data_IF_780293632719
#
_entry.id   IF_780293632719
#
_cell.length_a   1.000
_cell.length_b   1.000
_cell.length_c   1.000
_cell.angle_alpha   90.00
_cell.angle_beta   90.00
_cell.angle_gamma   90.00
#
_symmetry.space_group_name_H-M   'P 1'
#
loop_
_entity.id
_entity.type
_entity.pdbx_description
1 polymer ?
#
# COMPACT_ATOMS: atom_id res chain seq x y z
N UNK A 1 17.35 14.96 14.67
CA UNK A 1 17.32 14.68 13.26
C UNK A 1 18.89 13.52 12.32
N UNK A 2 19.11 12.98 13.22
CA UNK A 2 20.03 12.52 12.87
C UNK A 2 19.73 10.27 12.47
N UNK A 3 18.80 10.71 13.44
CA UNK A 3 17.87 9.34 13.32
C UNK A 3 16.68 8.97 12.05
N UNK A 4 16.97 9.78 11.09
CA UNK A 4 15.59 10.29 9.60
C UNK A 4 16.38 9.86 8.81
N UNK A 5 15.80 8.85 8.00
CA UNK A 5 16.11 8.54 6.62
C UNK A 5 15.97 9.26 5.57
N UNK A 6 16.27 10.53 5.53
CA UNK A 6 15.73 11.41 4.35
C UNK A 6 15.18 10.94 3.00
N UNK A 7 14.23 11.18 2.30
CA UNK A 7 13.21 10.61 1.30
C UNK A 7 13.28 12.02 0.60
N UNK A 8 14.67 12.52 -0.37
CA UNK A 8 13.82 13.97 -0.38
C UNK A 8 14.05 14.97 0.52
N UNK A 9 13.39 16.22 0.01
CA UNK A 9 13.41 17.31 1.07
C UNK A 9 12.11 17.49 1.99
N UNK A 10 11.22 16.81 1.78
CA UNK A 10 10.08 17.08 2.59
C UNK A 10 9.40 15.47 3.52
N UNK A 11 10.47 14.67 3.08
CA UNK A 11 10.06 13.15 3.18
C UNK A 11 10.99 12.35 3.95
N UNK A 12 10.24 11.73 5.06
CA UNK A 12 11.63 10.86 5.64
C UNK A 12 11.25 9.25 6.20
N UNK A 13 11.95 8.35 6.21
CA UNK A 13 11.44 7.00 7.01
C UNK A 13 11.63 7.01 8.36
N UNK A 14 10.95 6.62 9.22
CA UNK A 14 11.56 6.81 10.90
C UNK A 14 11.96 5.13 11.15
N UNK A 15 13.19 5.34 12.33
CA UNK A 15 13.02 3.49 12.74
C UNK A 15 12.16 3.47 13.41
N UNK A 16 11.94 2.42 13.79
CA UNK A 16 11.05 1.64 14.74
C UNK A 16 11.69 1.13 16.23
N UNK A 17 12.73 1.65 16.09
CA UNK A 17 13.53 2.11 17.61
C UNK A 17 13.14 3.43 18.31
N UNK A 18 12.38 4.14 17.32
CA UNK A 18 11.76 5.22 17.91
C UNK A 18 10.74 5.52 18.92
N UNK A 19 10.59 4.00 18.68
CA UNK A 19 8.79 3.65 19.12
C UNK A 19 9.29 3.52 21.08
N UNK A 20 8.31 4.27 21.61
CA UNK A 20 8.57 4.12 23.20
C UNK A 20 6.95 3.99 23.82
N UNK A 21 7.05 2.27 23.99
CA UNK A 21 5.86 1.81 24.45
C UNK A 21 5.20 2.82 25.82
N UNK A 22 5.73 3.43 26.44
CA UNK A 22 5.49 4.31 27.78
C UNK A 22 4.48 5.63 27.42
N UNK A 23 4.88 5.97 26.10
CA UNK A 23 4.21 7.21 25.45
C UNK A 23 3.22 6.58 25.16
N UNK A 24 3.34 5.66 24.19
CA UNK A 24 2.35 5.28 23.33
C UNK A 24 1.23 4.64 24.56
N UNK A 25 0.99 3.82 25.37
CA UNK A 25 0.44 3.56 26.47
C UNK A 25 -0.17 4.83 26.73
N UNK A 26 0.63 6.19 27.16
CA UNK A 26 -0.43 7.37 27.72
C UNK A 26 -1.26 7.74 26.61
N UNK A 27 -0.71 7.58 25.20
CA UNK A 27 -1.76 8.57 24.07
C UNK A 27 -3.29 7.98 24.26
N UNK A 28 -3.71 8.44 23.51
CA UNK A 28 -4.92 8.41 22.79
C UNK A 28 -4.98 7.67 21.38
N UNK A 29 -6.03 6.85 21.26
CA UNK A 29 -6.07 6.46 20.00
C UNK A 29 -7.45 7.09 19.70
N UNK A 30 -7.32 7.30 18.08
CA UNK A 30 -8.65 8.06 17.42
C UNK A 30 -8.80 7.08 15.84
N UNK A 31 -9.55 6.28 15.98
CA UNK A 31 -9.87 5.68 14.79
C UNK A 31 -11.30 5.83 14.13
N UNK A 32 -10.49 6.46 12.31
CA UNK A 32 -11.53 6.84 11.38
C UNK A 32 -11.66 5.39 10.79
N UNK A 33 -12.97 5.22 10.83
CA UNK A 33 -13.62 4.15 9.73
C UNK A 33 -14.59 4.29 9.30
N UNK A 34 -15.38 3.82 8.26
CA UNK A 34 -16.59 3.29 7.48
C UNK A 34 -17.14 2.04 7.53
N UNK A 35 -18.30 2.27 7.60
CA UNK A 35 -19.08 0.69 7.71
C UNK A 35 -19.11 -0.17 6.55
N UNK A 36 -18.96 0.64 5.23
CA UNK A 36 -19.23 -0.12 3.88
C UNK A 36 -18.22 0.86 3.09
N UNK A 37 -17.40 0.48 2.21
CA UNK A 37 -17.13 1.24 0.77
C UNK A 37 -18.15 1.41 -0.23
N UNK A 38 -18.02 2.63 -0.70
CA UNK A 38 -18.75 3.39 -1.79
C UNK A 38 -17.65 3.82 -2.49
N UNK A 39 -17.77 3.69 -3.98
CA UNK A 39 -17.59 4.05 -5.15
C UNK A 39 -16.63 5.79 -5.05
N UNK A 40 -17.92 6.21 -4.40
CA UNK A 40 -17.34 7.65 -4.31
C UNK A 40 -16.20 8.19 -3.26
N UNK A 41 -15.51 6.73 -2.59
CA UNK A 41 -15.35 7.14 -0.89
C UNK A 41 -16.62 7.93 -0.19
N UNK A 42 -15.97 7.44 1.36
CA UNK A 42 -16.38 7.72 2.50
C UNK A 42 -16.02 8.91 3.19
N UNK A 43 -14.97 10.06 2.74
CA UNK A 43 -14.32 10.54 3.24
C UNK A 43 -13.19 10.68 4.56
N UNK A 44 -13.15 9.44 4.30
CA UNK A 44 -12.26 8.54 6.01
C UNK A 44 -10.72 9.75 5.99
N UNK A 45 -9.95 9.91 4.67
CA UNK A 45 -9.07 10.75 4.70
C UNK A 45 -9.08 11.72 5.19
N UNK A 46 -10.37 12.71 4.40
CA UNK A 46 -10.46 14.10 4.63
C UNK A 46 -11.02 14.33 6.12
N UNK A 47 -11.42 13.52 6.22
CA UNK A 47 -12.08 13.63 7.97
C UNK A 47 -10.99 13.16 8.98
N UNK A 48 -10.19 12.68 8.60
CA UNK A 48 -8.31 12.16 9.69
C UNK A 48 -7.86 13.37 9.71
N UNK A 49 -7.30 13.62 8.40
CA UNK A 49 -6.86 15.31 8.57
C UNK A 49 -7.16 16.42 8.86
N UNK A 50 -8.74 16.43 8.92
CA UNK A 50 -9.11 17.94 9.03
C UNK A 50 -9.65 17.54 10.74
N UNK A 51 -9.66 16.48 11.28
CA UNK A 51 -9.88 16.23 12.69
C UNK A 51 -8.27 16.78 13.72
N UNK A 52 -7.17 15.90 12.92
CA UNK A 52 -5.52 16.67 13.26
C UNK A 52 -5.34 17.74 13.23
N UNK A 53 -6.07 18.64 12.10
CA UNK A 53 -5.76 19.74 12.09
C UNK A 53 -6.61 20.74 13.37
N UNK A 54 -8.04 20.37 13.42
CA UNK A 54 -8.92 21.23 14.35
C UNK A 54 -7.96 20.86 15.92
N UNK A 55 -7.54 19.53 16.07
CA UNK A 55 -6.74 19.36 17.61
C UNK A 55 -6.19 19.89 17.51
N UNK A 56 -4.62 20.48 16.67
CA UNK A 56 -3.71 21.12 16.66
C UNK A 56 -4.69 22.49 16.83
N UNK A 57 -4.88 22.66 16.25
CA UNK A 57 -5.67 24.25 16.40
C UNK A 57 -6.48 24.80 17.58
N UNK A 58 -6.73 23.99 18.14
CA UNK A 58 -7.09 23.77 19.93
C UNK A 58 -6.06 23.63 21.12
N UNK A 59 -4.70 23.50 20.98
CA UNK A 59 -3.69 23.08 21.60
C UNK A 59 -3.36 21.44 21.83
N UNK A 60 -3.71 20.80 21.16
CA UNK A 60 -3.93 19.06 21.67
C UNK A 60 -2.25 18.97 20.37
N UNK A 61 -1.51 17.65 20.95
CA UNK A 61 -0.19 17.52 20.40
C UNK A 61 -1.18 16.22 19.54
N UNK A 62 -1.04 16.27 18.34
CA UNK A 62 -1.78 14.98 17.73
C UNK A 62 -0.53 14.86 16.62
N UNK A 63 -0.97 13.54 15.91
CA UNK A 63 -0.44 12.91 14.52
C UNK A 63 -1.43 12.38 13.61
N UNK A 64 -1.35 12.33 12.88
CA UNK A 64 -2.78 12.24 11.61
C UNK A 64 -1.43 11.07 11.38
N UNK A 65 -1.98 9.20 10.81
CA UNK A 65 -1.75 8.25 10.47
C UNK A 65 -2.45 7.95 9.21
N UNK A 66 -1.79 7.87 8.32
CA UNK A 66 -2.84 7.72 6.86
C UNK A 66 -2.72 6.29 6.54
N UNK A 67 -3.36 5.97 5.26
CA UNK A 67 -3.29 4.86 4.84
C UNK A 67 -2.62 5.60 3.21
N UNK A 68 -1.44 4.30 3.15
CA UNK A 68 -0.62 5.48 1.60
C UNK A 68 -1.70 4.93 0.62
N UNK A 69 -1.80 6.14 -0.69
CA UNK A 69 -2.81 5.82 -1.99
C UNK A 69 -2.28 4.66 -2.84
N UNK A 70 -2.99 4.08 -3.43
CA UNK A 70 -2.92 3.86 -4.92
C UNK A 70 -2.08 5.00 -5.54
N UNK A 71 -1.65 4.66 -7.33
CA UNK A 71 -1.71 5.60 -8.07
C UNK A 71 -3.39 5.87 -8.55
N UNK A 72 -3.87 5.25 -7.95
CA UNK A 72 -5.79 5.45 -8.44
C UNK A 72 -6.27 6.31 -8.42
N UNK A 73 -6.05 7.04 -7.34
CA UNK A 73 -6.66 8.93 -7.01
C UNK A 73 -6.00 9.74 -8.34
N UNK A 74 -5.02 9.59 -8.90
CA UNK A 74 -4.26 10.06 -10.18
C UNK A 74 -5.46 10.04 -11.15
N UNK A 75 -5.63 8.63 -11.39
CA UNK A 75 -6.11 8.27 -12.94
C UNK A 75 -7.74 7.71 -12.78
N UNK A 76 -8.31 8.11 -11.51
CA UNK A 76 -9.45 7.61 -11.02
C UNK A 76 -10.25 8.62 -10.31
N UNK A 77 -11.76 8.23 -10.16
CA UNK A 77 -12.55 9.13 -9.23
C UNK A 77 -12.62 9.09 -7.91
N UNK A 78 -11.88 8.22 -7.29
CA UNK A 78 -12.02 8.30 -6.13
C UNK A 78 -10.60 9.17 -5.28
N UNK A 79 -10.96 9.86 -4.36
CA UNK A 79 -10.36 11.41 -3.78
C UNK A 79 -9.14 10.84 -2.95
N UNK A 80 -8.06 12.17 -3.27
CA UNK A 80 -6.73 12.03 -3.07
C UNK A 80 -6.34 11.64 -1.67
N UNK A 81 -5.31 10.46 -1.45
CA UNK A 81 -4.42 10.44 -0.13
C UNK A 81 -4.32 11.81 0.23
N UNK A 82 -4.18 12.66 -0.16
CA UNK A 82 -3.71 14.14 0.75
C UNK A 82 -5.20 14.66 1.24
N UNK A 83 -6.14 14.24 1.43
CA UNK A 83 -7.37 14.82 1.88
C UNK A 83 -8.32 15.99 0.83
N UNK A 84 -8.82 16.77 1.30
CA UNK A 84 -9.28 17.52 0.10
C UNK A 84 -10.11 18.59 0.74
N UNK A 85 -10.33 20.12 -0.04
CA UNK A 85 -10.83 21.12 0.73
C UNK A 85 -9.33 21.78 1.18
N UNK A 86 -9.84 22.11 2.50
CA UNK A 86 -8.98 22.71 3.30
C UNK A 86 -8.12 21.44 4.48
N UNK A 87 -8.37 20.44 4.54
CA UNK A 87 -7.83 19.18 4.68
C UNK A 87 -6.79 18.86 4.07
N UNK A 88 -5.75 19.06 4.10
CA UNK A 88 -4.86 18.97 2.98
C UNK A 88 -3.46 17.90 3.58
N UNK A 89 -2.87 17.45 3.56
CA UNK A 89 -1.07 17.44 3.36
C UNK A 89 -0.20 17.40 2.32
N UNK A 90 1.05 18.06 2.81
CA UNK A 90 1.32 18.59 1.52
C UNK A 90 2.62 17.68 1.95
N UNK A 91 3.59 17.77 1.14
CA UNK A 91 3.48 17.40 -0.79
C UNK A 91 2.47 16.54 -1.72
N UNK A 92 1.62 17.28 -1.96
CA UNK A 92 0.03 16.95 -2.80
C UNK A 92 0.81 15.49 -3.70
N UNK A 93 1.84 15.88 -4.78
CA UNK A 93 2.10 15.43 -5.58
C UNK A 93 3.25 14.08 -5.52
N UNK A 94 3.56 14.54 -4.42
CA UNK A 94 4.88 13.23 -4.02
C UNK A 94 3.99 12.11 -3.74
N UNK A 95 2.74 12.52 -2.65
CA UNK A 95 2.08 11.50 -2.06
C UNK A 95 1.31 10.75 -2.68
N UNK A 96 0.34 11.26 -3.56
CA UNK A 96 -0.09 10.55 -5.09
C UNK A 96 0.60 10.01 -6.06
N UNK A 97 1.39 10.51 -6.26
CA UNK A 97 2.13 9.83 -7.44
C UNK A 97 3.28 8.76 -7.00
N UNK A 98 4.07 8.57 -6.34
CA UNK A 98 4.54 7.41 -5.25
C UNK A 98 4.88 8.08 -4.06
N UNK A 99 4.45 7.10 -2.91
CA UNK A 99 5.29 7.13 -2.02
C UNK A 99 5.57 5.73 -1.49
N UNK A 100 6.92 6.05 -0.43
CA UNK A 100 7.26 3.76 0.11
C UNK A 100 6.17 3.58 1.16
N UNK A 101 5.20 2.92 1.40
CA UNK A 101 4.37 2.58 2.21
C UNK A 101 4.06 1.12 1.91
N UNK A 102 2.70 1.10 2.54
CA UNK A 102 2.07 -0.24 2.22
C UNK A 102 1.60 -0.62 1.49
N UNK A 103 1.46 -0.29 0.07
CA UNK A 103 0.39 -0.18 -1.30
C UNK A 103 2.10 -0.98 -1.72
N UNK A 104 3.02 -0.14 -1.91
CA UNK A 104 4.34 -0.39 -2.32
C UNK A 104 4.90 -1.60 -1.47
N UNK A 105 5.10 -2.20 -0.62
CA UNK A 105 5.33 -2.86 0.45
C UNK A 105 4.94 -4.32 0.12
N UNK A 106 3.49 -4.29 -0.24
CA UNK A 106 2.29 -4.93 -0.29
C UNK A 106 2.72 -5.65 -2.06
N UNK A 107 2.89 -5.19 -2.66
CA UNK A 107 3.19 -5.57 -4.38
C UNK A 107 4.70 -5.86 -4.59
N UNK A 108 5.78 -5.55 -3.58
CA UNK A 108 7.29 -6.25 -3.55
C UNK A 108 7.60 -7.33 -2.77
N UNK A 109 6.58 -7.48 -1.98
CA UNK A 109 6.23 -8.99 -1.08
C UNK A 109 5.24 -10.10 -2.05
N UNK A 110 4.68 -9.65 -3.18
CA UNK A 110 3.89 -10.09 -3.65
C UNK A 110 4.73 -10.94 -4.85
N UNK A 111 5.07 -9.63 -5.42
CA UNK A 111 5.77 -10.11 -6.73
C UNK A 111 7.05 -11.27 -6.20
N UNK A 112 7.87 -10.99 -4.88
CA UNK A 112 9.06 -12.19 -4.33
C UNK A 112 8.26 -13.74 -4.72
N UNK A 113 6.86 -13.50 -3.60
CA UNK A 113 6.51 -14.51 -3.69
C UNK A 113 6.02 -14.96 -4.38
N UNK A 114 5.84 -14.73 -5.75
CA UNK A 114 5.20 -15.06 -7.14
C UNK A 114 6.49 -15.78 -7.87
N UNK A 115 7.60 -14.94 -7.71
CA UNK A 115 9.01 -15.22 -8.51
C UNK A 115 9.99 -17.07 -7.69
N UNK A 116 9.44 -17.17 -6.36
CA UNK A 116 9.95 -18.00 -5.61
C UNK A 116 8.43 -19.34 -5.71
N UNK A 117 7.61 -19.12 -5.88
CA UNK A 117 6.68 -19.97 -6.42
C UNK A 117 7.09 -20.70 -7.97
N UNK A 118 7.54 -19.57 -8.88
CA UNK A 118 7.50 -19.80 -10.40
C UNK A 118 9.22 -20.67 -10.26
N UNK A 119 10.49 -20.12 -9.52
CA UNK A 119 11.54 -20.99 -9.55
C UNK A 119 11.45 -22.33 -8.59
N UNK A 120 10.61 -22.33 -7.82
CA UNK A 120 10.01 -23.59 -7.11
C UNK A 120 9.60 -24.73 -8.48
N UNK A 121 8.64 -24.21 -8.92
CA UNK A 121 7.78 -25.26 -10.04
C UNK A 121 8.93 -25.62 -10.93
N UNK A 122 10.09 -25.16 -11.08
CA UNK A 122 10.96 -25.59 -12.36
C UNK A 122 12.13 -26.16 -11.60
N UNK A 123 12.20 -26.27 -10.17
CA UNK A 123 13.76 -26.86 -9.54
C UNK A 123 13.35 -28.03 -9.60
N UNK A 124 14.13 -29.22 -9.60
CA UNK A 124 14.67 -30.27 -9.89
C UNK A 124 15.42 -30.63 -8.68
N UNK A 125 15.88 -29.96 -7.64
CA UNK A 125 16.74 -30.50 -6.63
C UNK A 125 16.42 -29.56 -5.67
N UNK A 126 15.00 -28.74 -5.54
CA UNK A 126 14.40 -28.23 -4.30
C UNK A 126 12.97 -27.57 -4.32
N UNK A 127 12.41 -28.40 -5.12
CA UNK A 127 10.69 -28.76 -5.28
C UNK A 127 10.26 -29.27 -4.07
N UNK A 128 9.25 -28.18 -3.49
CA UNK A 128 8.39 -28.27 -2.45
C UNK A 128 7.28 -29.25 -2.93
N UNK A 129 7.03 -30.02 -4.72
CA UNK A 129 6.20 -30.62 -4.80
C UNK A 129 5.05 -30.23 -5.21
N UNK A 130 4.90 -28.68 -5.69
CA UNK A 130 3.81 -28.37 -5.80
C UNK A 130 2.95 -28.52 -7.06
N UNK A 131 2.11 -29.03 -6.94
CA UNK A 131 1.21 -28.92 -8.37
C UNK A 131 0.92 -27.89 -8.66
N UNK A 132 1.68 -28.08 -10.03
CA UNK A 132 0.87 -26.80 -10.83
C UNK A 132 -0.47 -26.03 -11.47
N UNK A 133 -1.13 -27.61 -11.75
CA UNK A 133 -2.74 -27.33 -12.14
C UNK A 133 -3.39 -26.82 -10.82
N UNK A 134 -2.71 -26.86 -9.45
CA UNK A 134 -3.24 -26.01 -7.94
C UNK A 134 -3.05 -25.05 -7.82
N UNK A 135 -2.41 -24.51 -8.49
CA UNK A 135 -2.11 -23.25 -8.47
C UNK A 135 -2.88 -21.56 -8.71
N UNK A 136 -3.28 -21.29 -7.55
CA UNK A 136 -3.95 -20.17 -7.95
C UNK A 136 -3.74 -18.79 -7.46
N UNK A 137 -2.72 -17.70 -7.88
CA UNK A 137 -2.08 -16.97 -7.96
C UNK A 137 -2.43 -15.56 -8.55
N UNK A 138 -3.04 -15.13 -7.88
CA UNK A 138 -3.27 -13.43 -8.48
C UNK A 138 -2.31 -12.45 -8.88
N UNK A 139 -2.68 -12.15 -9.53
CA UNK A 139 -1.33 -11.05 -9.34
C UNK A 139 -1.76 -9.43 -8.90
N UNK A 140 -0.25 -8.82 -8.02
CA UNK A 140 -0.94 -7.74 -7.12
C UNK A 140 0.07 -6.61 -7.15
N UNK A 141 -0.82 -5.62 -8.47
CA UNK A 141 -0.37 -4.16 -8.82
C UNK A 141 -0.47 -2.87 -8.49
N UNK A 142 0.36 -2.22 -8.00
CA UNK A 142 -0.50 -0.85 -7.43
C UNK A 142 -1.38 0.45 -8.98
N UNK A 143 -1.37 -0.25 -9.74
CA UNK A 143 -1.98 0.37 -10.99
C UNK A 143 -3.23 -0.61 -11.16
N UNK A 144 -4.23 0.33 -11.20
CA UNK A 144 -5.83 -0.75 -11.37
C UNK A 144 -5.70 -0.70 -13.10
N UNK A 145 -5.66 -1.45 -13.86
CA UNK A 145 -5.57 -2.15 -15.31
C UNK A 145 -6.69 -2.99 -15.23
N UNK A 146 -7.59 -2.96 -16.50
CA UNK A 146 -9.29 -3.87 -16.60
C UNK A 146 -8.66 -4.60 -16.90
N UNK A 147 -7.45 -4.62 -17.84
CA UNK A 147 -7.26 -5.92 -19.10
C UNK A 147 -6.77 -6.80 -18.21
N UNK A 148 -5.89 -6.85 -16.88
CA UNK A 148 -5.03 -7.39 -16.15
C UNK A 148 -6.35 -8.27 -15.16
N UNK A 149 -7.14 -8.19 -15.20
CA UNK A 149 -8.06 -8.73 -14.28
C UNK A 149 -8.04 -10.59 -14.66
N UNK A 150 -8.14 -10.59 -15.90
CA UNK A 150 -8.19 -12.46 -16.79
C UNK A 150 -6.64 -12.42 -17.75
N UNK A 151 -6.09 -12.83 -17.10
CA UNK A 151 -4.48 -12.89 -17.59
C UNK A 151 -4.59 -14.51 -18.01
N UNK A 152 -3.78 -14.71 -19.04
CA UNK A 152 -2.92 -16.35 -19.15
C UNK A 152 -1.31 -16.00 -18.66
N UNK A 153 -0.31 -16.78 -18.11
CA UNK A 153 0.54 -16.44 -17.89
C UNK A 153 1.05 -18.21 -17.94
N UNK A 154 2.21 -18.10 -18.16
CA UNK A 154 3.51 -19.47 -18.52
C UNK A 154 3.32 -19.62 -19.95
N UNK A 155 2.98 -18.76 -20.86
CA UNK A 155 3.09 -19.14 -22.51
C UNK A 155 4.60 -18.99 -22.85
N UNK A 156 4.83 -19.87 -23.82
CA UNK A 156 6.44 -19.85 -24.43
C UNK A 156 7.04 -21.12 -23.83
N UNK A 157 6.48 -22.52 -23.62
CA UNK A 157 7.31 -24.04 -23.20
C UNK A 157 7.37 -23.97 -21.98
N UNK A 158 7.86 -25.06 -21.46
CA UNK A 158 8.48 -25.79 -20.49
C UNK A 158 9.57 -24.77 -19.07
N UNK A 159 9.94 -24.07 -19.95
CA UNK A 159 11.20 -22.81 -19.50
C UNK A 159 10.71 -21.71 -18.95
N UNK A 160 8.71 -21.26 -19.08
CA UNK A 160 7.98 -20.64 -18.83
C UNK A 160 6.82 -20.82 -17.65
N UNK A 161 7.55 -22.29 -17.36
CA UNK A 161 6.26 -22.87 -16.56
C UNK A 161 5.12 -23.62 -17.70
N UNK A 162 3.83 -23.66 -16.57
CA UNK A 162 2.75 -24.09 -17.70
C UNK A 162 1.64 -23.12 -17.82
N UNK A 163 0.70 -22.87 -18.73
CA UNK A 163 -0.01 -21.95 -19.03
C UNK A 163 -0.97 -22.50 -18.20
N UNK A 164 -1.16 -20.91 -17.28
CA UNK A 164 -2.83 -20.94 -16.59
C UNK A 164 -3.43 -19.67 -16.29
N UNK A 165 -4.56 -19.52 -15.45
CA UNK A 165 -5.14 -18.09 -15.96
C UNK A 165 -4.21 -17.62 -14.42
N UNK A 166 -4.42 -16.02 -14.68
CA UNK A 166 -3.75 -15.43 -13.60
C UNK A 166 -4.54 -13.66 -13.24
N UNK A 167 -5.00 -12.88 -12.44
CA UNK A 167 -4.73 -11.79 -12.32
C UNK A 167 -6.25 -11.45 -11.22
#
# INVERSE_FOLDING_TARGET
HDDLQLYGKYKAKLPLALIDDAKVKKSNLILVTAISPTPAGEGKTTVSIGLSQGLSRIGKKTCVVLREPSLWPVFGIKGGATGGGYSQVLPMEDINLHFTGDISAVEKAHNLLSALIDNNLQSKKRSLGLDPRQIFWKRVMDMNDRSLRSIIIGLGGTGNGMPRESG
#
